data_IF_731936089888
#
_entry.id   IF_731936089888
#
_cell.length_a   1.000
_cell.length_b   1.000
_cell.length_c   1.000
_cell.angle_alpha   90.00
_cell.angle_beta   90.00
_cell.angle_gamma   90.00
#
_symmetry.space_group_name_H-M   'P 1'
#
loop_
_entity.id
_entity.type
_entity.pdbx_description
1 polymer ?
#
# COMPACT_ATOMS: atom_id res chain seq x y z
N UNK A 1 21.41 -22.19 8.04
CA UNK A 1 21.48 -20.30 8.42
C UNK A 1 20.34 -19.93 7.06
N UNK A 2 19.29 -19.70 8.00
CA UNK A 2 18.11 -18.94 6.38
C UNK A 2 18.73 -17.47 7.20
N UNK A 3 18.04 -16.95 5.87
CA UNK A 3 18.32 -15.53 5.34
C UNK A 3 17.51 -14.76 6.10
N UNK A 4 17.84 -13.32 7.09
CA UNK A 4 16.77 -12.88 7.57
C UNK A 4 16.18 -11.86 6.24
N UNK A 5 14.68 -11.47 6.85
CA UNK A 5 13.91 -10.74 5.88
C UNK A 5 15.24 -9.28 5.85
N UNK A 6 15.87 -8.60 6.81
CA UNK A 6 16.61 -7.73 6.51
C UNK A 6 17.46 -7.99 5.67
N UNK A 7 18.29 -9.12 5.54
CA UNK A 7 19.21 -9.79 4.36
C UNK A 7 18.30 -9.98 2.81
N UNK A 8 17.40 -10.52 2.89
CA UNK A 8 16.56 -10.00 1.75
C UNK A 8 16.09 -8.98 1.06
N UNK A 9 15.94 -8.33 1.88
CA UNK A 9 15.50 -6.88 1.13
C UNK A 9 16.85 -5.89 0.76
N UNK A 10 18.18 -6.44 1.89
CA UNK A 10 19.47 -6.14 1.48
C UNK A 10 19.77 -6.24 0.16
N UNK A 11 19.61 -7.71 -0.25
CA UNK A 11 20.02 -8.05 -1.52
C UNK A 11 18.88 -7.80 -2.70
N UNK A 12 18.02 -7.94 -2.27
CA UNK A 12 17.32 -6.98 -3.40
C UNK A 12 16.99 -5.87 -3.90
N UNK A 13 17.22 -4.66 -2.55
CA UNK A 13 17.93 -3.47 -3.32
C UNK A 13 19.15 -3.50 -4.02
N UNK A 14 19.71 -4.30 -3.12
CA UNK A 14 21.39 -4.25 -4.28
C UNK A 14 21.20 -4.60 -5.62
N UNK A 15 20.25 -5.46 -5.66
CA UNK A 15 19.68 -5.69 -7.14
C UNK A 15 18.94 -5.08 -8.19
N UNK A 16 18.11 -4.02 -7.96
CA UNK A 16 17.88 -3.11 -8.41
C UNK A 16 18.98 -1.93 -8.82
N UNK A 17 20.02 -1.87 -7.99
CA UNK A 17 20.87 -0.93 -8.11
C UNK A 17 21.66 -1.29 -9.03
N UNK A 18 22.35 -2.85 -9.44
CA UNK A 18 23.08 -3.30 -10.24
C UNK A 18 22.45 -3.46 -11.02
N UNK A 19 21.29 -3.50 -11.22
CA UNK A 19 20.45 -3.83 -13.13
C UNK A 19 20.03 -1.78 -13.56
N UNK A 20 20.84 -1.59 -12.39
CA UNK A 20 19.98 0.46 -12.96
C UNK A 20 18.72 0.03 -13.19
N UNK A 21 17.58 -0.40 -12.35
CA UNK A 21 16.17 -0.76 -13.22
C UNK A 21 15.94 0.94 -12.87
N UNK A 22 14.80 1.04 -13.37
CA UNK A 22 13.92 2.37 -13.26
C UNK A 22 12.29 1.59 -13.69
N UNK A 23 11.22 2.78 -12.92
CA UNK A 23 10.17 2.62 -13.24
C UNK A 23 9.50 4.14 -13.25
N UNK A 24 8.12 3.79 -14.65
CA UNK A 24 7.63 5.22 -14.43
C UNK A 24 6.35 5.21 -13.03
N UNK A 25 6.03 3.92 -12.74
CA UNK A 25 5.22 3.98 -11.94
C UNK A 25 5.59 3.04 -10.91
N UNK A 26 5.41 3.06 -9.16
CA UNK A 26 5.86 1.77 -8.61
C UNK A 26 4.34 1.92 -7.70
N UNK A 27 4.28 0.30 -7.10
CA UNK A 27 3.01 0.30 -6.68
C UNK A 27 4.02 0.25 -5.23
N UNK A 28 3.21 0.46 -4.37
CA UNK A 28 4.07 0.52 -2.76
C UNK A 28 3.85 0.25 -1.87
N UNK A 29 3.94 -1.33 -1.21
CA UNK A 29 2.62 -1.70 -0.11
C UNK A 29 2.64 -2.90 0.60
N UNK A 30 2.13 -3.47 0.76
CA UNK A 30 1.71 -4.67 1.55
C UNK A 30 1.26 -5.82 0.72
N UNK A 31 0.49 -6.70 1.27
CA UNK A 31 0.32 -8.09 0.66
C UNK A 31 -1.03 -7.62 -0.53
N UNK A 32 -1.93 -6.97 0.22
CA UNK A 32 -2.66 -6.07 -0.80
C UNK A 32 -1.84 -6.09 -2.24
N UNK A 33 -1.03 -5.11 -1.92
CA UNK A 33 -0.29 -4.75 -3.53
C UNK A 33 0.56 -5.82 -4.27
N UNK A 34 1.13 -6.80 -3.33
CA UNK A 34 2.08 -7.49 -3.88
C UNK A 34 0.49 -8.57 -4.76
N UNK A 35 0.00 -8.80 -4.40
CA UNK A 35 -1.05 -9.75 -5.18
C UNK A 35 -1.61 -8.96 -6.32
N UNK A 36 -1.41 -8.04 -6.51
CA UNK A 36 -1.81 -6.72 -7.42
C UNK A 36 -1.28 -6.40 -8.86
N UNK A 37 -1.72 -7.38 -10.32
CA UNK A 37 -0.71 -7.32 -11.58
C UNK A 37 -1.57 -5.83 -12.37
N UNK A 38 -0.78 -4.50 -12.02
CA UNK A 38 -0.73 -3.03 -12.02
C UNK A 38 -0.25 -3.13 -13.22
N UNK A 39 0.43 -4.34 -14.13
CA UNK A 39 1.08 -3.39 -15.44
C UNK A 39 0.38 -3.56 -16.32
N UNK A 40 -1.08 -4.71 -16.14
CA UNK A 40 -1.69 -4.23 -17.25
C UNK A 40 -2.75 -3.13 -17.06
N UNK A 41 -2.60 -2.31 -16.24
CA UNK A 41 -3.59 -0.75 -15.83
C UNK A 41 -3.14 0.14 -16.95
N UNK A 42 -1.87 0.07 -16.84
CA UNK A 42 -1.04 1.72 -17.52
C UNK A 42 0.22 0.98 -18.95
N UNK A 43 -0.55 0.56 -19.86
CA UNK A 43 -0.34 0.48 -21.28
C UNK A 43 0.99 1.45 -22.04
N UNK A 44 2.58 0.82 -22.17
CA UNK A 44 3.46 1.26 -22.48
C UNK A 44 4.25 2.48 -21.35
N UNK A 45 3.77 2.29 -20.16
CA UNK A 45 4.79 2.27 -18.92
C UNK A 45 5.04 1.08 -18.51
N UNK A 46 6.51 1.90 -17.71
CA UNK A 46 7.03 0.41 -16.95
C UNK A 46 6.53 0.71 -15.54
N UNK A 47 6.15 -0.64 -14.94
CA UNK A 47 5.36 -0.10 -13.83
C UNK A 47 6.06 -1.32 -13.14
N UNK A 48 6.58 -1.23 -11.62
CA UNK A 48 7.16 -1.73 -10.94
C UNK A 48 6.49 -2.10 -9.76
N UNK A 49 6.00 -3.29 -9.29
CA UNK A 49 5.24 -3.42 -7.98
C UNK A 49 6.39 -3.94 -7.02
N UNK A 50 6.32 -2.92 -6.10
CA UNK A 50 7.01 -3.14 -4.48
C UNK A 50 6.39 -4.15 -3.21
N UNK A 51 4.97 -4.30 -4.28
CA UNK A 51 4.27 -5.42 -3.12
C UNK A 51 4.76 -6.49 -2.07
N UNK A 52 5.32 -6.09 -0.80
CA UNK A 52 5.77 -7.07 0.20
C UNK A 52 4.31 -7.62 1.09
N UNK A 53 4.39 -8.96 1.59
CA UNK A 53 3.61 -10.02 2.22
C UNK A 53 3.79 -9.72 3.48
N UNK A 54 2.87 -9.06 4.55
CA UNK A 54 2.93 -9.05 5.87
C UNK A 54 3.66 -7.80 6.43
N UNK A 55 4.25 -7.03 5.31
CA UNK A 55 4.35 -5.34 5.41
C UNK A 55 4.03 -4.23 6.07
N UNK A 56 4.42 -3.79 6.83
CA UNK A 56 3.41 -2.64 8.09
C UNK A 56 4.14 -1.09 7.18
N UNK A 57 3.98 -0.49 8.38
CA UNK A 57 4.05 0.46 8.29
C UNK A 57 5.83 1.33 8.20
N UNK A 58 6.40 0.80 9.28
CA UNK A 58 7.39 0.80 9.63
C UNK A 58 8.46 -0.05 8.46
N UNK A 59 7.95 -1.38 7.83
CA UNK A 59 8.73 -1.77 7.32
C UNK A 59 8.90 -1.11 5.55
N UNK A 60 7.76 -0.26 5.23
CA UNK A 60 7.72 1.09 4.17
C UNK A 60 8.69 1.35 4.43
N UNK A 61 9.09 2.60 5.62
CA UNK A 61 9.93 3.35 5.76
C UNK A 61 11.41 2.73 6.28
N UNK A 62 11.64 1.45 6.36
CA UNK A 62 13.16 0.73 5.82
C UNK A 62 13.50 0.08 4.68
N UNK A 63 12.52 0.45 3.53
CA UNK A 63 13.04 0.04 2.38
C UNK A 63 12.77 0.71 0.95
N UNK A 64 12.29 2.45 1.44
CA UNK A 64 12.05 3.32 1.19
C UNK A 64 13.06 3.94 0.04
N UNK A 65 14.46 3.23 0.18
CA UNK A 65 15.27 3.23 -0.72
C UNK A 65 15.00 2.77 -2.39
N UNK A 66 14.46 1.72 -2.19
CA UNK A 66 13.91 0.75 -3.39
C UNK A 66 13.36 1.84 -4.54
N UNK A 67 12.48 2.71 -3.78
CA UNK A 67 11.60 3.73 -4.29
C UNK A 67 12.56 4.93 -5.20
N UNK A 68 13.49 4.85 -4.48
CA UNK A 68 14.85 6.16 -5.24
C UNK A 68 15.25 5.69 -6.32
N UNK A 69 15.75 4.25 -5.54
CA UNK A 69 16.78 3.86 -6.99
C UNK A 69 15.78 3.62 -8.28
N UNK A 70 14.65 3.33 -8.27
CA UNK A 70 13.62 3.58 -9.38
C UNK A 70 13.33 4.56 -10.04
N UNK A 71 13.63 5.59 -9.08
CA UNK A 71 13.10 6.85 -9.44
C UNK A 71 11.71 7.02 -10.67
N UNK A 72 11.09 6.87 -9.64
CA UNK A 72 9.54 6.92 -10.63
C UNK A 72 9.13 8.00 -10.68
N UNK A 73 8.02 8.52 -11.44
CA UNK A 73 7.43 9.70 -11.55
C UNK A 73 5.54 9.85 -11.22
N UNK A 74 5.55 8.52 -10.51
CA UNK A 74 3.97 8.11 -9.69
C UNK A 74 4.94 6.95 -8.67
N UNK A 75 4.10 7.44 -7.45
CA UNK A 75 3.99 6.16 -6.40
C UNK A 75 2.75 6.13 -5.83
N UNK A 76 2.43 4.65 -5.79
CA UNK A 76 1.32 4.56 -5.27
C UNK A 76 1.28 3.85 -4.19
N UNK A 77 0.94 4.03 -3.00
CA UNK A 77 1.22 4.04 -1.58
C UNK A 77 -0.38 3.03 -0.66
N UNK A 78 0.32 1.96 -0.64
CA UNK A 78 -1.09 1.38 0.35
C UNK A 78 -0.35 -0.02 1.28
N UNK A 79 -0.63 0.37 2.73
CA UNK A 79 0.22 -0.22 3.77
C UNK A 79 -0.55 0.33 5.48
N UNK A 80 -0.73 -0.37 5.90
CA UNK A 80 -1.37 -0.57 7.21
C UNK A 80 -1.94 -1.59 7.70
N UNK A 81 -2.72 -2.00 7.17
CA UNK A 81 -3.31 -3.02 7.48
C UNK A 81 -2.97 -3.70 8.56
N UNK A 82 -2.01 -4.53 8.31
CA UNK A 82 -0.69 -5.38 9.19
C UNK A 82 -1.04 -4.35 10.68
N UNK A 83 -0.89 -3.46 10.69
CA UNK A 83 -0.98 -2.68 11.96
C UNK A 83 -1.72 -1.70 12.70
N UNK A 84 -3.29 -2.27 12.22
CA UNK A 84 -4.50 -1.86 12.33
C UNK A 84 -4.65 -2.65 14.05
N UNK A 85 -4.16 -3.66 14.08
CA UNK A 85 -4.54 -4.61 15.45
C UNK A 85 -3.56 -4.26 16.23
N UNK A 86 -2.29 -3.83 16.35
CA UNK A 86 -1.18 -4.41 16.89
C UNK A 86 -0.86 -2.47 17.61
N UNK A 87 -1.91 -1.32 17.35
CA UNK A 87 -1.28 -0.12 17.38
C UNK A 87 -2.68 0.89 18.11
N UNK A 88 -2.43 1.30 18.87
CA UNK A 88 -3.41 2.67 19.04
C UNK A 88 -3.45 3.40 18.25
N UNK A 89 -4.94 4.30 17.92
CA UNK A 89 -4.89 5.49 16.85
C UNK A 89 -4.04 6.60 16.53
N UNK A 90 -3.93 6.94 17.94
CA UNK A 90 -2.58 7.48 17.99
C UNK A 90 -1.10 7.49 17.80
N UNK A 91 -0.61 6.08 17.95
CA UNK A 91 0.29 5.42 17.79
C UNK A 91 0.58 4.72 16.00
N UNK A 92 -0.76 4.94 15.55
CA UNK A 92 -0.35 4.64 14.10
C UNK A 92 -0.39 5.35 13.15
N UNK A 93 -1.28 6.96 14.00
CA UNK A 93 -1.09 7.64 13.43
C UNK A 93 0.30 8.64 13.16
N UNK A 94 0.98 8.35 13.95
CA UNK A 94 2.04 8.80 14.78
C UNK A 94 3.22 8.61 13.67
N UNK A 95 3.22 6.85 13.57
CA UNK A 95 3.93 6.04 12.62
C UNK A 95 3.82 6.53 11.13
N UNK A 96 2.33 6.47 10.70
CA UNK A 96 2.06 7.26 9.45
C UNK A 96 2.91 8.32 9.04
N UNK A 97 2.71 9.47 10.18
CA UNK A 97 3.20 10.59 9.90
C UNK A 97 4.65 10.64 9.71
N UNK A 98 5.50 9.43 10.25
CA UNK A 98 7.04 9.58 10.09
C UNK A 98 6.92 8.64 8.61
N UNK A 99 6.23 8.28 8.46
CA UNK A 99 6.45 7.56 6.87
C UNK A 99 6.33 8.39 5.88
N UNK A 100 5.01 9.62 5.73
CA UNK A 100 4.84 10.32 5.00
C UNK A 100 6.00 11.67 4.75
N UNK A 101 6.52 12.04 6.26
CA UNK A 101 7.74 12.58 6.22
C UNK A 101 8.83 12.03 5.46
N UNK A 102 9.43 11.38 5.80
CA UNK A 102 10.19 9.90 4.98
C UNK A 102 9.76 10.08 3.49
N UNK A 103 8.92 9.49 3.31
CA UNK A 103 8.26 9.74 1.81
C UNK A 103 8.50 10.99 1.11
N UNK A 104 8.09 12.23 1.46
CA UNK A 104 8.32 13.50 1.59
C UNK A 104 9.85 14.33 0.87
N UNK A 105 10.27 14.07 2.00
CA UNK A 105 11.86 14.06 2.16
C UNK A 105 12.42 13.16 0.67
N UNK A 106 12.78 11.57 0.74
CA UNK A 106 13.10 11.13 0.40
C UNK A 106 13.03 10.87 -1.37
N UNK A 107 11.78 10.87 -1.87
CA UNK A 107 11.17 10.99 -3.54
C UNK A 107 10.39 12.08 -3.72
N UNK A 108 10.80 13.15 -2.95
CA UNK A 108 10.13 14.89 -2.97
C UNK A 108 9.83 14.96 -4.60
N UNK A 109 10.17 14.13 -5.79
CA UNK A 109 10.40 14.35 -7.07
C UNK A 109 9.24 13.54 -7.58
N UNK A 110 8.79 12.84 -7.08
CA UNK A 110 7.41 11.88 -7.38
C UNK A 110 6.04 12.68 -6.92
N UNK A 111 5.19 11.71 -7.80
CA UNK A 111 4.00 12.19 -7.29
C UNK A 111 3.38 10.90 -6.42
N UNK A 112 2.97 11.49 -5.00
CA UNK A 112 2.94 9.78 -4.46
C UNK A 112 0.94 10.39 -4.15
N UNK A 113 0.42 9.29 -4.79
CA UNK A 113 -0.60 8.73 -4.27
C UNK A 113 -1.02 7.91 -3.05
N UNK A 114 -1.50 8.41 -2.37
CA UNK A 114 -1.91 7.89 -0.60
C UNK A 114 -3.16 7.34 -0.99
N UNK A 115 -2.93 5.73 -0.98
CA UNK A 115 -4.35 5.20 -0.73
C UNK A 115 -4.99 4.60 0.31
N UNK A 116 -6.49 4.72 0.59
CA UNK A 116 -6.79 4.07 1.74
C UNK A 116 -6.22 2.89 1.84
N UNK A 117 -6.52 2.24 3.39
CA UNK A 117 -7.04 0.64 3.51
C UNK A 117 -8.43 0.23 2.79
N UNK A 118 -8.20 -0.90 2.40
CA UNK A 118 -9.41 -1.63 1.90
C UNK A 118 -10.11 -2.40 3.30
N UNK A 119 -11.70 -2.27 3.62
CA UNK A 119 -12.50 -2.73 4.20
C UNK A 119 -11.75 -4.09 4.29
N UNK A 120 -12.32 -5.20 5.61
CA UNK A 120 -12.29 -6.45 5.75
C UNK A 120 -13.54 -7.14 6.29
N UNK A 121 -13.48 -8.84 5.61
CA UNK A 121 -15.16 -9.51 6.18
C UNK A 121 -14.67 -10.21 7.66
N UNK A 122 -14.91 -9.32 8.37
CA UNK A 122 -14.75 -10.02 10.10
C UNK A 122 -16.35 -10.95 10.36
N UNK A 123 -16.96 -10.54 9.78
CA UNK A 123 -18.76 -11.10 10.37
C UNK A 123 -18.01 -12.94 9.86
N UNK A 124 -17.46 -13.17 8.86
CA UNK A 124 -17.35 -14.23 8.23
C UNK A 124 -16.04 -15.43 8.39
N UNK A 125 -14.93 -14.62 8.82
CA UNK A 125 -13.32 -14.79 8.80
C UNK A 125 -12.85 -14.08 10.30
N UNK A 126 -12.14 -14.91 10.82
CA UNK A 126 -11.55 -14.71 11.99
C UNK A 126 -10.43 -13.83 11.80
N UNK A 127 -10.61 -12.35 12.06
CA UNK A 127 -9.69 -11.42 11.90
C UNK A 127 -9.47 -10.18 12.98
N UNK A 128 -7.90 -10.06 12.87
CA UNK A 128 -7.69 -9.51 14.16
C UNK A 128 -8.25 -7.62 14.37
N UNK A 129 -8.67 -7.20 13.49
CA UNK A 129 -9.39 -5.84 13.44
C UNK A 129 -10.72 -5.60 13.02
N UNK A 130 -11.60 -4.94 12.57
CA UNK A 130 -12.82 -4.50 12.69
C UNK A 130 -12.66 -2.93 11.44
N UNK A 131 -14.04 -3.25 10.70
CA UNK A 131 -14.03 -1.66 9.74
C UNK A 131 -14.39 -1.00 10.24
N UNK A 132 -14.49 -0.56 11.94
CA UNK A 132 -14.24 0.56 12.39
C UNK A 132 -12.99 1.26 12.81
N UNK A 133 -11.80 0.35 13.13
CA UNK A 133 -10.83 0.42 13.50
C UNK A 133 -10.29 1.26 12.47
N UNK A 134 -10.77 0.71 11.03
CA UNK A 134 -10.21 0.86 9.79
C UNK A 134 -10.47 2.12 9.43
N UNK A 135 -11.83 2.71 9.22
CA UNK A 135 -12.41 3.71 8.98
C UNK A 135 -11.51 4.65 9.95
N UNK A 136 -11.22 4.89 10.79
CA UNK A 136 -10.57 5.40 12.05
C UNK A 136 -9.28 5.66 11.53
N UNK A 137 -8.51 4.70 10.81
CA UNK A 137 -7.43 4.90 10.69
C UNK A 137 -7.49 5.49 8.85
N UNK A 138 -8.16 5.13 8.34
CA UNK A 138 -8.70 5.99 7.10
C UNK A 138 -8.61 7.18 7.34
N UNK A 139 -9.19 7.91 7.78
CA UNK A 139 -9.31 9.15 8.56
C UNK A 139 -7.82 10.28 8.84
N UNK A 140 -7.06 9.41 9.22
CA UNK A 140 -5.74 9.70 9.80
C UNK A 140 -5.17 9.57 8.70
N UNK A 141 -5.08 8.83 7.80
CA UNK A 141 -4.39 8.49 6.65
C UNK A 141 -4.41 9.88 6.05
N UNK A 142 -5.82 10.24 5.50
CA UNK A 142 -6.35 11.10 5.01
C UNK A 142 -6.29 12.30 5.39
N UNK A 143 -5.72 12.53 6.75
CA UNK A 143 -5.65 13.78 7.16
C UNK A 143 -4.08 14.51 7.36
N UNK A 144 -3.13 13.27 7.80
CA UNK A 144 -1.88 13.05 7.28
C UNK A 144 -1.67 13.33 5.81
N UNK A 145 -1.92 13.01 4.98
CA UNK A 145 -1.66 12.72 3.68
C UNK A 145 -1.86 14.71 3.16
N UNK A 146 -3.35 15.22 3.81
CA UNK A 146 -3.47 16.46 2.98
C UNK A 146 -2.26 17.51 4.16
N UNK A 147 -2.09 16.82 5.17
CA UNK A 147 -1.24 17.75 5.65
C UNK A 147 0.49 18.22 5.04
N UNK A 148 1.24 16.81 4.18
CA UNK A 148 2.08 17.01 3.72
C UNK A 148 1.82 17.15 2.40
N UNK A 149 0.49 17.64 2.10
CA UNK A 149 0.15 17.67 0.86
C UNK A 149 0.46 16.73 -0.56
N UNK A 150 -0.25 15.62 -0.13
CA UNK A 150 -0.33 14.26 -0.89
C UNK A 150 -1.32 13.81 -0.85
N UNK A 151 -1.36 13.58 -2.68
CA UNK A 151 -3.31 13.33 -3.52
C UNK A 151 -3.52 12.10 -2.34
N UNK A 152 -4.46 12.19 -1.64
CA UNK A 152 -5.36 10.96 -0.83
C UNK A 152 -6.74 10.54 -1.73
N UNK A 153 -6.73 8.68 -2.01
CA UNK A 153 -7.76 8.41 -2.53
C UNK A 153 -8.81 7.26 -2.22
N UNK A 154 -9.48 7.45 -1.96
CA UNK A 154 -10.60 6.26 -0.83
C UNK A 154 -10.85 4.61 -2.14
N UNK A 155 -10.37 3.68 -1.75
CA UNK A 155 -10.72 2.84 -2.01
C UNK A 155 -11.52 2.01 -1.27
N UNK A 156 -11.61 2.17 0.09
CA UNK A 156 -12.28 1.51 1.42
C UNK A 156 -14.11 1.68 0.23
N UNK A 157 -14.48 3.13 0.12
CA UNK A 157 -15.35 3.40 -0.18
C UNK A 157 -16.18 1.95 -1.12
N UNK A 158 -15.04 2.17 -2.36
CA UNK A 158 -15.21 1.06 -3.65
C UNK A 158 -15.57 -0.20 -3.23
N UNK A 159 -14.93 -0.55 -1.87
CA UNK A 159 -14.80 -2.18 -1.72
C UNK A 159 -15.80 -2.91 -0.67
N UNK A 160 -16.21 -1.67 0.22
CA UNK A 160 -17.96 -1.69 1.31
C UNK A 160 -18.63 -1.92 0.67
N UNK A 161 -19.55 -3.06 1.21
CA UNK A 161 -20.70 -2.93 1.08
C UNK A 161 -21.40 -4.16 2.02
N UNK A 162 -22.30 -3.11 2.96
CA UNK A 162 -23.21 -3.43 3.67
C UNK A 162 -22.36 -3.32 5.28
N UNK A 163 -21.31 -2.49 5.09
CA UNK A 163 -20.42 -2.35 6.30
C UNK A 163 -19.10 -3.48 6.25
N UNK A 164 -18.80 -4.51 5.59
CA UNK A 164 -17.85 -5.44 5.46
C UNK A 164 -17.23 -5.50 3.91
N UNK A 165 -15.92 -6.11 3.89
CA UNK A 165 -15.32 -6.37 2.32
C UNK A 165 -16.75 -7.58 1.64
N UNK A 166 -17.32 -8.00 0.30
CA UNK A 166 -17.80 -8.70 -0.03
C UNK A 166 -17.37 -10.07 0.09
N UNK A 167 -17.73 -11.11 0.29
CA UNK A 167 -17.35 -12.80 0.33
C UNK A 167 -16.71 -13.33 -0.70
N UNK A 168 -17.55 -12.77 -2.02
CA UNK A 168 -17.37 -12.75 -3.20
C UNK A 168 -15.91 -12.41 -3.89
N UNK A 169 -15.68 -11.17 -3.11
CA UNK A 169 -14.42 -10.69 -3.76
C UNK A 169 -13.39 -10.95 -2.54
N UNK A 170 -13.29 -11.76 -1.60
CA UNK A 170 -12.55 -12.02 -0.86
C UNK A 170 -11.91 -13.51 -0.65
N UNK A 171 -10.79 -13.83 -0.35
CA UNK A 171 -10.16 -15.24 -0.26
C UNK A 171 -10.33 -15.29 1.33
N UNK A 172 -9.86 -14.91 2.26
CA UNK A 172 -9.67 -15.19 3.97
C UNK A 172 -9.90 -13.91 4.41
N UNK A 173 -11.22 -12.93 3.84
CA UNK A 173 -11.70 -11.71 4.59
C UNK A 173 -11.15 -10.32 4.66
N UNK A 174 -9.41 -10.47 4.33
CA UNK A 174 -8.21 -9.82 4.14
C UNK A 174 -8.23 -9.29 2.68
N UNK A 175 -7.32 -10.56 1.60
CA UNK A 175 -6.85 -10.36 0.53
C UNK A 175 -8.45 -11.05 -0.58
N UNK A 176 -7.90 -9.98 -1.60
CA UNK A 176 -9.06 -10.24 -2.51
C UNK A 176 -8.82 -11.16 -3.30
N UNK A 177 -9.87 -11.61 -4.29
CA UNK A 177 -9.92 -12.69 -5.08
C UNK A 177 -9.34 -11.89 -6.61
N UNK A 178 -8.70 -12.67 -7.83
CA UNK A 178 -8.45 -12.05 -8.86
C UNK A 178 -9.28 -11.30 -9.47
N UNK A 179 -10.78 -11.42 -9.50
CA UNK A 179 -11.50 -11.08 -9.95
C UNK A 179 -11.53 -9.64 -9.54
N UNK A 180 -11.80 -9.67 -8.28
CA UNK A 180 -12.08 -7.95 -7.32
C UNK A 180 -10.94 -7.11 -7.58
N UNK A 181 -10.14 -7.42 -7.91
CA UNK A 181 -8.16 -6.05 -8.26
C UNK A 181 -9.04 -5.39 -9.86
N UNK A 182 -10.22 -6.51 -10.36
CA UNK A 182 -10.76 -5.53 -11.68
C UNK A 182 -11.61 -3.73 -11.03
N UNK A 183 -11.93 -4.14 -10.16
CA UNK A 183 -12.53 -2.52 -9.46
C UNK A 183 -11.17 -1.26 -9.05
N UNK A 184 -10.14 -2.24 -8.56
CA UNK A 184 -9.18 -1.12 -8.30
C UNK A 184 -8.91 -0.78 -9.38
N UNK A 185 -8.72 -1.83 -10.85
CA UNK A 185 -7.93 -1.47 -12.07
C UNK A 185 -8.62 -0.51 -12.53
N UNK A 186 -9.91 -0.64 -12.77
CA UNK A 186 -10.64 0.14 -13.01
C UNK A 186 -10.45 1.65 -12.98
N UNK A 187 -10.78 1.81 -11.32
CA UNK A 187 -11.09 2.90 -10.49
C UNK A 187 -9.37 3.96 -10.84
N UNK A 188 -8.11 2.89 -11.11
CA UNK A 188 -6.94 4.19 -11.34
C UNK A 188 -6.70 4.33 -12.60
N UNK A 189 -7.48 3.26 -14.14
CA UNK A 189 -7.59 3.90 -15.40
C UNK A 189 -8.78 5.20 -15.30
N UNK A 190 -9.70 5.32 -14.67
CA UNK A 190 -10.37 6.37 -14.41
C UNK A 190 -9.58 7.70 -14.02
N UNK A 191 -8.90 7.35 -12.83
CA UNK A 191 -8.62 8.38 -11.72
C UNK A 191 -7.22 8.90 -12.75
N UNK A 192 -6.05 8.43 -13.84
CA UNK A 192 -4.70 8.66 -14.28
C UNK A 192 -5.05 9.58 -15.18
#
# INVERSE_FOLDING_TARGET
MGLTVEKCLQAWTNSLKQMNAKADIVFFGDSLTYYGDFSSVFPGKVVCNLGLRGDTVQGIIDRVEQVKILKPQIVYLMVGINDVANYTLGEFSHLYSILLRCIKTEISWAVVIVQSLLPVNNQKFSISCNNEQIMNCNEAIKNISIYFRFRYVDLFSLFVKDGVLPKEDTIDGIHLKKIAYNKWYNFLQESY
#
